data_IF_943905679113
#
_entry.id   IF_943905679113
#
_cell.length_a   1.000
_cell.length_b   1.000
_cell.length_c   1.000
_cell.angle_alpha   90.00
_cell.angle_beta   90.00
_cell.angle_gamma   90.00
#
_symmetry.space_group_name_H-M   'P 1'
#
loop_
_entity.id
_entity.type
_entity.pdbx_description
1 polymer ?
#
# COMPACT_ATOMS: atom_id res chain seq x y z
N UNK A 1 40.08 22.44 -11.12
CA UNK A 1 39.24 22.33 -11.89
C UNK A 1 37.78 21.14 -11.59
N UNK A 2 36.92 22.29 -11.30
CA UNK A 2 35.79 21.98 -10.53
C UNK A 2 34.87 21.17 -11.64
N UNK A 3 34.65 19.90 -11.23
CA UNK A 3 33.56 19.13 -11.87
C UNK A 3 32.28 19.59 -11.72
N UNK A 4 31.67 20.47 -12.91
CA UNK A 4 30.22 20.43 -13.17
C UNK A 4 29.30 19.22 -12.90
N UNK A 5 29.25 18.63 -12.37
CA UNK A 5 28.12 17.61 -12.74
C UNK A 5 26.55 17.53 -12.90
N UNK A 6 26.32 17.68 -14.32
CA UNK A 6 25.32 17.86 -14.79
C UNK A 6 23.90 16.93 -14.26
N UNK A 7 23.30 17.43 -13.39
CA UNK A 7 21.65 17.03 -13.01
C UNK A 7 20.45 17.07 -14.19
N UNK A 8 20.73 17.03 -15.04
CA UNK A 8 19.52 16.95 -16.03
C UNK A 8 18.83 16.09 -16.17
N UNK A 9 19.55 15.18 -16.44
CA UNK A 9 18.96 13.94 -16.78
C UNK A 9 17.42 13.24 -15.78
N UNK A 10 17.88 13.44 -14.35
CA UNK A 10 16.05 13.35 -13.95
C UNK A 10 15.32 14.02 -13.64
N UNK A 11 16.09 15.35 -13.97
CA UNK A 11 14.68 16.09 -14.41
C UNK A 11 13.72 15.80 -15.39
N UNK A 12 13.96 15.45 -16.32
CA UNK A 12 13.59 15.16 -17.59
C UNK A 12 13.12 13.96 -17.80
N UNK A 13 13.08 12.62 -16.63
CA UNK A 13 12.39 11.36 -17.16
C UNK A 13 11.13 11.84 -16.05
N UNK A 14 11.67 12.59 -14.88
CA UNK A 14 10.00 13.14 -13.91
C UNK A 14 9.18 13.61 -14.73
N UNK A 15 9.83 14.81 -15.98
CA UNK A 15 8.33 15.78 -16.47
C UNK A 15 8.26 14.51 -17.27
N UNK A 16 8.55 13.55 -18.11
CA UNK A 16 8.36 12.71 -19.19
C UNK A 16 7.13 11.79 -18.41
N UNK A 17 6.90 11.47 -17.06
CA UNK A 17 6.14 10.46 -16.40
C UNK A 17 5.14 11.30 -16.04
N UNK A 18 5.46 12.82 -15.47
CA UNK A 18 4.02 13.19 -15.28
C UNK A 18 3.53 14.06 -16.33
N UNK A 19 4.05 13.78 -17.76
CA UNK A 19 3.41 14.60 -19.05
C UNK A 19 2.34 13.16 -19.61
N UNK A 20 3.01 11.74 -19.20
CA UNK A 20 2.51 10.88 -19.49
C UNK A 20 1.07 10.23 -18.77
N UNK A 21 1.67 10.42 -17.63
CA UNK A 21 0.83 10.71 -16.40
C UNK A 21 -0.68 11.98 -16.82
N UNK A 22 -0.37 12.66 -16.91
CA UNK A 22 -1.27 13.81 -17.58
C UNK A 22 -1.74 13.77 -18.88
N UNK A 23 -0.96 12.74 -20.07
CA UNK A 23 -1.55 12.57 -21.12
C UNK A 23 -2.41 10.89 -21.58
N UNK A 24 -1.77 10.37 -20.25
CA UNK A 24 -2.57 8.90 -20.72
C UNK A 24 -4.40 8.68 -20.89
N UNK A 25 -4.43 8.02 -21.79
CA UNK A 25 -6.24 8.27 -22.10
C UNK A 25 -6.59 7.50 -20.72
N UNK A 26 -7.71 8.28 -19.80
CA UNK A 26 -8.44 7.21 -18.92
C UNK A 26 -8.41 5.97 -19.30
N UNK A 27 -8.13 4.37 -19.12
CA UNK A 27 -9.08 3.73 -19.33
C UNK A 27 -10.69 3.87 -18.85
N UNK A 28 -11.16 3.45 -20.27
CA UNK A 28 -12.07 3.18 -20.27
C UNK A 28 -12.57 2.08 -19.29
N UNK A 29 -13.11 2.62 -18.43
CA UNK A 29 -13.64 1.17 -17.40
C UNK A 29 -14.39 1.16 -17.86
N UNK A 30 -14.79 -0.25 -19.03
CA UNK A 30 -15.47 -1.29 -19.24
C UNK A 30 -16.27 -1.42 -17.96
N UNK A 31 -17.41 -1.12 -17.82
CA UNK A 31 -18.36 -1.04 -17.06
C UNK A 31 -18.45 -2.45 -16.16
N UNK A 32 -17.25 -2.59 -15.33
CA UNK A 32 -17.87 -3.57 -14.06
C UNK A 32 -18.76 -4.17 -14.28
N UNK A 33 -19.77 -4.90 -14.98
CA UNK A 33 -21.24 -5.26 -14.36
C UNK A 33 -21.05 -5.99 -12.54
N UNK A 34 -21.25 -5.00 -11.88
CA UNK A 34 -21.25 -5.50 -10.54
C UNK A 34 -23.08 -5.79 -10.35
N UNK A 35 -22.34 -7.42 -11.08
CA UNK A 35 -23.75 -8.25 -11.09
C UNK A 35 -24.61 -7.70 -9.27
N UNK A 36 -25.41 -7.00 -9.25
CA UNK A 36 -26.43 -6.86 -7.81
C UNK A 36 -26.74 -8.45 -8.37
N UNK A 37 -26.95 -9.37 -7.25
CA UNK A 37 -27.51 -10.31 -6.52
C UNK A 37 -28.35 -9.70 -5.78
N UNK A 38 -29.58 -8.63 -6.57
CA UNK A 38 -30.92 -8.32 -6.05
C UNK A 38 -31.60 -9.80 -5.87
N UNK A 39 -30.74 -10.11 -4.45
CA UNK A 39 -32.53 -11.19 -4.23
C UNK A 39 -33.75 -11.11 -4.54
N UNK A 40 -34.27 -11.64 -5.06
CA UNK A 40 -36.14 -11.24 -5.20
C UNK A 40 -36.48 -12.70 -4.61
N UNK A 41 -36.43 -12.05 -3.22
CA UNK A 41 -37.99 -12.41 -2.11
C UNK A 41 -39.27 -12.65 -2.84
N UNK A 42 -39.68 -13.26 -3.10
CA UNK A 42 -40.91 -13.84 -3.50
C UNK A 42 -41.82 -14.11 -2.23
N UNK A 43 -43.14 -14.07 -2.66
CA UNK A 43 -43.85 -14.29 -1.13
C UNK A 43 -44.18 -15.68 -1.08
N UNK A 44 -44.27 -16.44 -0.17
CA UNK A 44 -44.78 -17.81 -0.25
C UNK A 44 -45.01 -17.91 1.48
N UNK A 45 -46.04 -18.24 2.02
CA UNK A 45 -47.37 -18.54 3.15
C UNK A 45 -46.66 -19.85 3.35
N UNK A 46 -46.74 -20.40 4.45
CA UNK A 46 -47.33 -21.54 5.12
C UNK A 46 -46.64 -22.83 5.56
N UNK A 47 -46.20 -22.91 7.59
CA UNK A 47 -46.65 -24.17 7.75
C UNK A 47 -45.65 -25.27 8.36
N UNK A 48 -44.98 -25.30 8.96
CA UNK A 48 -44.90 -26.21 10.17
C UNK A 48 -44.36 -27.85 9.64
N UNK A 49 -43.13 -28.22 10.86
CA UNK A 49 -43.15 -29.19 11.56
C UNK A 49 -42.09 -29.98 11.10
N UNK A 50 -41.21 -30.46 12.28
CA UNK A 50 -40.35 -31.13 12.59
C UNK A 50 -40.07 -33.12 11.63
N UNK A 51 -38.83 -33.20 10.98
CA UNK A 51 -38.54 -34.55 11.85
C UNK A 51 -37.13 -34.99 11.61
N UNK A 52 -36.92 -35.41 12.65
CA UNK A 52 -35.56 -36.32 12.96
C UNK A 52 -35.20 -37.70 11.89
N UNK A 53 -34.00 -37.49 11.14
CA UNK A 53 -33.88 -39.35 11.19
C UNK A 53 -31.80 -39.26 11.01
N UNK A 54 -31.49 -39.98 11.62
CA UNK A 54 -29.80 -40.56 11.86
C UNK A 54 -29.45 -41.64 10.14
N UNK A 55 -28.13 -40.60 9.82
CA UNK A 55 -27.61 -42.19 9.30
C UNK A 55 -26.10 -41.96 9.70
N UNK A 56 -25.53 -42.98 10.52
CA UNK A 56 -24.37 -43.35 10.24
C UNK A 56 -23.66 -44.20 9.41
N UNK A 57 -22.59 -43.58 9.07
CA UNK A 57 -21.88 -44.29 8.31
C UNK A 57 -20.43 -44.40 8.37
N UNK A 58 -19.64 -45.19 8.62
CA UNK A 58 -18.04 -45.40 9.37
C UNK A 58 -17.06 -45.58 8.36
N UNK A 59 -16.20 -45.09 8.80
CA UNK A 59 -14.56 -45.35 8.34
C UNK A 59 -14.32 -45.75 6.82
N UNK A 60 -13.74 -45.05 6.26
CA UNK A 60 -12.24 -45.88 5.66
C UNK A 60 -11.11 -44.73 5.70
N UNK A 61 -9.95 -44.99 6.23
CA UNK A 61 -8.88 -44.17 6.08
C UNK A 61 -8.06 -44.93 4.95
N UNK A 62 -6.66 -44.68 4.09
CA UNK A 62 -5.07 -44.42 4.67
C UNK A 62 -5.07 -43.29 3.85
N UNK A 63 -4.06 -42.12 4.88
CA UNK A 63 -3.25 -42.60 5.29
C UNK A 63 -1.56 -41.69 4.80
N UNK A 64 -1.10 -40.59 5.47
CA UNK A 64 0.10 -40.20 5.69
C UNK A 64 1.03 -39.21 4.37
N UNK A 65 1.47 -38.28 4.64
CA UNK A 65 2.19 -37.51 5.42
C UNK A 65 2.52 -36.06 5.72
N UNK A 66 2.77 -36.03 7.41
CA UNK A 66 3.88 -35.27 7.48
C UNK A 66 3.53 -33.48 7.64
N UNK A 67 2.84 -33.09 8.80
CA UNK A 67 2.71 -32.11 9.75
C UNK A 67 3.96 -32.22 10.62
N UNK A 68 4.85 -30.76 10.89
CA UNK A 68 5.42 -30.84 11.97
C UNK A 68 4.77 -30.42 12.85
N UNK A 69 4.65 -31.14 13.76
CA UNK A 69 3.78 -30.96 15.38
C UNK A 69 4.94 -30.55 16.67
N UNK A 70 4.81 -28.99 16.92
CA UNK A 70 5.51 -28.51 18.19
C UNK A 70 5.09 -28.80 19.05
N UNK A 71 5.20 -29.49 19.79
CA UNK A 71 4.84 -29.95 21.17
C UNK A 71 5.90 -29.88 22.07
N UNK A 72 5.08 -28.18 23.15
CA UNK A 72 5.82 -28.08 24.07
C UNK A 72 5.37 -28.76 25.30
N UNK A 73 6.18 -30.05 25.66
CA UNK A 73 5.96 -30.51 26.97
C UNK A 73 5.59 -29.26 28.42
N UNK A 74 4.54 -29.55 28.70
CA UNK A 74 4.29 -28.94 30.21
C UNK A 74 3.90 -30.39 31.23
N UNK A 75 5.51 -30.25 31.79
CA UNK A 75 5.64 -31.27 33.13
C UNK A 75 5.19 -30.61 34.01
N UNK A 76 3.96 -31.83 35.01
CA UNK A 76 3.08 -31.10 36.28
C UNK A 76 3.84 -31.63 37.33
N UNK A 77 4.65 -30.68 38.84
CA UNK A 77 5.10 -31.37 39.65
C UNK A 77 6.21 -31.89 40.28
N UNK A 78 7.56 -31.42 40.57
CA UNK A 78 7.84 -31.22 42.09
C UNK A 78 8.60 -30.34 42.83
N UNK A 79 8.39 -30.14 43.66
CA UNK A 79 9.02 -29.11 44.86
C UNK A 79 10.29 -28.99 44.70
N UNK A 80 10.37 -27.79 45.26
CA UNK A 80 11.80 -27.31 46.34
C UNK A 80 12.15 -25.95 46.16
N UNK A 81 11.72 -24.99 47.48
CA UNK A 81 12.32 -23.00 47.33
C UNK A 81 13.45 -23.47 47.72
N UNK A 82 14.22 -23.17 47.14
CA UNK A 82 15.92 -22.97 47.22
C UNK A 82 15.78 -21.38 47.09
N UNK A 83 16.48 -20.41 48.36
CA UNK A 83 16.14 -19.21 48.44
C UNK A 83 16.75 -18.00 47.59
N UNK A 84 16.01 -17.40 46.77
CA UNK A 84 16.82 -16.14 45.71
C UNK A 84 18.57 -16.04 46.18
N UNK A 85 19.64 -16.54 45.00
CA UNK A 85 20.76 -15.79 45.76
C UNK A 85 20.79 -14.57 44.72
N UNK A 86 21.08 -13.07 45.19
CA UNK A 86 21.12 -12.04 44.75
C UNK A 86 22.29 -11.91 43.41
N UNK A 87 21.77 -11.50 42.26
CA UNK A 87 22.37 -11.20 41.01
C UNK A 87 23.53 -10.59 41.19
N UNK A 88 25.10 -10.92 41.61
CA UNK A 88 26.03 -10.27 41.36
C UNK A 88 25.86 -9.26 40.61
N UNK A 89 25.67 -7.72 40.14
CA UNK A 89 26.19 -6.42 39.76
C UNK A 89 27.46 -6.59 39.42
N UNK A 90 27.76 -6.97 37.64
CA UNK A 90 29.09 -6.67 37.64
C UNK A 90 29.64 -4.73 37.76
N UNK A 91 30.10 -4.48 38.67
CA UNK A 91 30.39 -3.38 38.51
C UNK A 91 31.40 -2.98 37.62
N UNK A 92 31.31 -2.84 36.27
CA UNK A 92 32.72 -2.41 35.15
C UNK A 92 33.49 -1.38 35.52
N UNK A 93 34.67 -1.35 36.12
CA UNK A 93 35.49 -0.35 36.82
C UNK A 93 35.86 0.23 35.61
N UNK A 94 35.43 1.29 35.39
CA UNK A 94 36.35 2.08 34.30
C UNK A 94 37.58 3.00 35.08
N UNK A 95 39.22 1.63 34.40
CA UNK A 95 40.63 2.51 34.78
C UNK A 95 40.44 3.20 34.10
N UNK A 96 40.72 4.43 34.54
CA UNK A 96 41.28 5.95 33.61
C UNK A 96 43.04 5.31 33.54
N UNK A 97 43.25 5.06 32.10
CA UNK A 97 44.22 4.84 31.67
C UNK A 97 43.96 5.72 30.27
N UNK A 98 45.11 7.12 30.51
CA UNK A 98 45.58 8.26 29.48
C UNK A 98 46.37 7.40 28.84
N UNK A 99 46.01 7.18 27.87
CA UNK A 99 47.35 7.13 26.31
C UNK A 99 46.66 7.93 25.36
N UNK A 100 47.29 9.22 25.04
CA UNK A 100 47.05 10.49 24.15
C UNK A 100 47.29 9.20 22.45
N UNK A 101 46.11 9.39 22.21
CA UNK A 101 46.51 9.10 20.76
C UNK A 101 45.52 10.03 19.81
N UNK A 102 45.63 11.49 19.61
CA UNK A 102 45.79 12.42 18.75
C UNK A 102 45.26 11.49 17.28
N UNK A 103 44.42 11.41 16.56
CA UNK A 103 44.04 11.45 15.24
C UNK A 103 42.44 11.32 14.86
N UNK A 104 42.12 11.41 13.86
CA UNK A 104 40.65 11.79 13.42
C UNK A 104 38.84 11.68 13.97
N UNK A 105 39.40 13.01 14.34
CA UNK A 105 38.00 13.74 14.36
C UNK A 105 37.40 14.58 13.30
N UNK A 106 37.29 13.61 12.47
CA UNK A 106 36.57 14.57 11.06
C UNK A 106 35.48 13.41 10.58
N UNK A 107 34.64 12.62 11.10
CA UNK A 107 33.63 11.45 10.92
C UNK A 107 32.24 12.14 11.42
N UNK A 108 32.20 13.15 12.39
CA UNK A 108 31.02 13.54 13.44
C UNK A 108 30.02 14.47 12.88
N UNK A 109 30.10 15.58 11.73
CA UNK A 109 29.48 16.10 11.08
C UNK A 109 28.28 15.28 10.24
N UNK A 110 29.46 14.84 9.32
CA UNK A 110 28.29 13.84 8.24
C UNK A 110 27.23 13.44 8.98
N UNK A 111 27.03 12.51 10.23
CA UNK A 111 26.27 11.78 11.09
C UNK A 111 24.98 13.06 11.12
N UNK A 112 25.15 13.52 11.98
CA UNK A 112 24.60 14.67 12.05
C UNK A 112 23.30 14.97 11.48
N UNK A 113 24.17 15.39 10.01
CA UNK A 113 22.95 15.97 8.84
C UNK A 113 22.02 14.61 8.11
N UNK A 114 22.52 13.43 8.66
CA UNK A 114 21.76 12.28 8.15
C UNK A 114 20.52 12.23 8.60
N UNK A 115 21.03 12.45 10.08
CA UNK A 115 20.34 11.84 11.54
C UNK A 115 18.99 13.08 11.12
N UNK A 116 19.72 14.47 10.88
CA UNK A 116 18.17 15.73 10.89
C UNK A 116 17.63 15.31 9.65
N UNK A 117 17.88 14.80 8.50
CA UNK A 117 17.31 14.62 7.32
C UNK A 117 15.98 13.54 7.53
N UNK A 118 16.89 12.17 8.25
CA UNK A 118 15.71 10.99 8.38
C UNK A 118 14.62 11.68 9.65
N UNK A 119 14.81 12.55 10.39
CA UNK A 119 13.55 13.03 11.70
C UNK A 119 12.83 13.75 10.67
N UNK A 120 13.17 15.10 10.11
CA UNK A 120 12.46 15.53 9.15
C UNK A 120 11.46 14.92 8.33
N UNK A 121 12.11 13.91 7.66
CA UNK A 121 11.37 12.53 6.85
C UNK A 121 10.28 12.23 7.74
N UNK A 122 10.44 11.35 8.71
CA UNK A 122 9.46 11.14 9.70
C UNK A 122 8.57 12.07 10.60
N UNK A 123 8.76 13.24 11.03
CA UNK A 123 8.30 14.41 11.10
C UNK A 123 6.79 14.33 9.94
N UNK A 124 7.65 14.96 8.80
CA UNK A 124 6.43 14.37 7.69
C UNK A 124 5.12 13.68 6.92
N UNK A 125 6.54 12.33 7.46
CA UNK A 125 5.21 11.44 7.10
C UNK A 125 4.63 10.70 8.20
N UNK A 126 4.79 10.95 9.89
CA UNK A 126 3.38 11.57 10.86
C UNK A 126 2.31 12.67 10.82
N UNK A 127 3.24 13.48 10.01
CA UNK A 127 1.64 14.69 9.60
C UNK A 127 0.81 13.85 8.67
N UNK A 128 1.13 13.49 7.70
CA UNK A 128 0.52 13.21 6.38
C UNK A 128 -0.31 11.84 7.53
N UNK A 129 -0.16 10.87 7.82
CA UNK A 129 -0.83 10.44 8.52
C UNK A 129 -1.63 10.67 9.53
N UNK A 130 -1.28 11.77 10.40
CA UNK A 130 -2.23 12.62 11.12
C UNK A 130 -3.50 12.85 10.37
N UNK A 131 -3.27 13.67 8.94
CA UNK A 131 -3.85 14.16 8.24
C UNK A 131 -5.34 13.28 7.76
N UNK A 132 -4.53 12.45 7.11
CA UNK A 132 -5.37 11.00 6.85
C UNK A 132 -6.18 10.49 7.55
N UNK A 133 -6.06 10.69 9.55
CA UNK A 133 -7.02 9.93 10.10
C UNK A 133 -8.06 10.87 10.66
N UNK A 134 -7.68 12.12 10.42
CA UNK A 134 -8.52 13.36 10.74
C UNK A 134 -10.41 12.99 9.48
N UNK A 135 -9.94 12.57 8.66
CA UNK A 135 -10.44 12.24 7.92
C UNK A 135 -12.14 11.46 7.87
N UNK A 136 -12.97 12.08 8.28
CA UNK A 136 -14.28 11.50 8.37
C UNK A 136 -14.88 11.14 7.71
N UNK A 137 -15.79 9.62 6.93
CA UNK A 137 -16.11 9.06 5.92
C UNK A 137 -17.28 8.17 6.44
N UNK A 138 -18.52 8.28 6.21
CA UNK A 138 -19.36 7.04 6.46
C UNK A 138 -18.65 5.94 6.32
N UNK A 139 -18.87 5.47 7.28
CA UNK A 139 -18.34 3.86 7.23
C UNK A 139 -18.97 2.64 6.51
N UNK A 140 -18.29 2.14 5.81
CA UNK A 140 -18.57 1.31 4.48
C UNK A 140 -19.29 2.44 3.13
N UNK A 141 -19.34 3.43 3.17
CA UNK A 141 -20.01 4.02 1.92
C UNK A 141 -19.25 3.68 0.57
N UNK A 142 -19.67 3.23 -0.34
CA UNK A 142 -18.88 2.83 -1.60
C UNK A 142 -18.15 3.94 -2.15
N UNK A 143 -17.00 3.69 -2.63
CA UNK A 143 -16.40 4.68 -3.68
C UNK A 143 -16.15 5.61 -4.36
N UNK A 144 -16.86 6.90 -4.70
CA UNK A 144 -17.00 7.23 -5.74
C UNK A 144 -15.90 7.00 -6.83
N UNK A 145 -16.36 6.90 -8.30
CA UNK A 145 -15.97 6.67 -9.45
C UNK A 145 -14.57 7.57 -9.89
N UNK A 146 -14.57 8.76 -9.52
CA UNK A 146 -13.42 9.82 -9.37
C UNK A 146 -12.04 8.79 -8.60
N UNK A 147 -13.04 8.72 -7.30
CA UNK A 147 -11.91 8.29 -6.02
C UNK A 147 -11.49 6.76 -6.49
N UNK A 148 -12.34 5.99 -7.33
CA UNK A 148 -12.12 4.77 -8.06
C UNK A 148 -10.82 5.07 -8.97
N UNK A 149 -11.14 5.87 -9.73
CA UNK A 149 -10.16 5.89 -10.72
C UNK A 149 -8.92 5.90 -10.37
N UNK A 150 -8.55 6.83 -9.48
CA UNK A 150 -7.22 7.14 -8.73
C UNK A 150 -6.93 5.69 -8.03
N UNK A 151 -7.75 5.24 -7.13
CA UNK A 151 -7.22 3.60 -6.43
C UNK A 151 -6.14 2.42 -7.87
N UNK A 152 -7.27 2.75 -9.01
CA UNK A 152 -7.31 1.93 -10.28
C UNK A 152 -5.48 2.16 -10.71
N UNK A 153 -5.70 3.50 -10.79
CA UNK A 153 -4.32 4.36 -11.95
C UNK A 153 -3.06 3.50 -10.52
N UNK A 154 -3.35 3.76 -9.47
CA UNK A 154 -1.97 3.23 -8.16
C UNK A 154 -1.77 2.02 -8.35
N UNK A 155 -2.96 1.35 -8.49
CA UNK A 155 -2.90 -0.31 -8.10
C UNK A 155 -2.41 -1.04 -9.47
N UNK A 156 -3.02 -0.50 -10.53
CA UNK A 156 -2.60 -1.00 -11.73
C UNK A 156 -1.18 -0.39 -12.40
N UNK A 157 -1.15 0.52 -12.11
CA UNK A 157 0.28 1.16 -12.80
C UNK A 157 1.50 1.56 -11.79
N UNK A 158 1.26 1.82 -10.54
CA UNK A 158 2.10 1.94 -9.58
C UNK A 158 2.53 1.03 -8.71
N UNK A 159 1.62 0.20 -8.11
CA UNK A 159 2.01 -1.07 -6.77
C UNK A 159 0.61 -1.26 -6.47
N UNK A 160 0.11 -2.50 -5.99
CA UNK A 160 -0.30 -3.02 -5.36
C UNK A 160 -0.02 -3.13 -3.54
N UNK A 161 1.19 -2.65 -3.20
CA UNK A 161 1.40 -3.06 -2.03
C UNK A 161 2.18 -1.59 -1.66
N UNK A 162 1.02 -0.74 -1.49
CA UNK A 162 1.47 0.97 -0.88
C UNK A 162 2.38 0.94 0.28
N UNK A 163 3.25 1.40 0.90
CA UNK A 163 3.55 2.02 1.84
C UNK A 163 2.63 2.51 3.17
N UNK A 164 2.33 2.31 4.18
CA UNK A 164 1.82 3.01 5.22
C UNK A 164 1.41 4.45 4.72
N UNK A 165 2.52 5.40 4.40
CA UNK A 165 2.43 6.79 4.39
C UNK A 165 2.17 7.09 2.77
N UNK A 166 2.42 5.79 1.78
CA UNK A 166 1.56 6.25 0.49
C UNK A 166 0.31 6.36 0.60
N UNK A 167 -0.71 5.12 1.54
CA UNK A 167 -1.86 4.68 1.76
C UNK A 167 -2.59 6.27 2.44
N UNK A 168 -1.79 6.59 3.19
CA UNK A 168 -2.17 7.89 3.78
C UNK A 168 -2.05 9.20 2.61
N UNK A 169 -1.25 9.55 1.73
CA UNK A 169 -0.90 9.92 0.94
C UNK A 169 -2.21 9.81 0.03
N UNK A 170 -2.94 9.12 -0.38
CA UNK A 170 -3.83 8.40 -0.90
C UNK A 170 -4.98 8.78 -0.60
N UNK A 171 -5.65 8.81 0.86
CA UNK A 171 -6.01 9.18 1.69
C UNK A 171 -6.62 10.62 1.73
N UNK A 172 -5.27 11.49 1.69
CA UNK A 172 -5.99 12.89 2.09
C UNK A 172 -5.95 13.47 0.87
N UNK A 173 -5.27 12.91 -0.73
CA UNK A 173 -5.86 13.42 -2.21
C UNK A 173 -7.28 12.93 -2.41
N UNK A 174 -7.63 11.98 -2.26
CA UNK A 174 -9.34 11.10 -2.80
C UNK A 174 -10.24 12.22 -1.43
N UNK A 175 -9.25 12.02 -0.45
CA UNK A 175 -10.20 12.72 0.91
C UNK A 175 -11.42 11.92 1.05
N UNK A 176 -10.63 10.49 1.51
CA UNK A 176 -11.08 9.48 1.99
C UNK A 176 -10.43 8.61 3.47
N UNK A 177 -11.31 8.31 4.33
CA UNK A 177 -10.66 7.36 5.53
C UNK A 177 -9.45 6.54 4.87
N UNK A 178 -8.33 6.69 5.40
CA UNK A 178 -7.23 5.94 5.29
C UNK A 178 -7.68 4.45 5.51
N UNK A 179 -8.61 3.69 6.71
CA UNK A 179 -9.29 2.87 6.95
C UNK A 179 -9.87 2.11 5.61
N UNK A 180 -10.78 2.71 4.82
CA UNK A 180 -11.43 2.68 3.52
C UNK A 180 -10.22 2.21 2.78
N UNK A 181 -9.19 3.30 2.30
CA UNK A 181 -7.67 2.73 1.13
C UNK A 181 -7.52 1.52 1.89
N UNK A 182 -7.03 1.33 2.98
CA UNK A 182 -6.12 -0.27 3.43
C UNK A 182 -7.30 -0.98 2.99
N UNK A 183 -8.35 -1.34 3.19
CA UNK A 183 -9.58 -2.60 3.06
C UNK A 183 -9.48 -2.11 1.63
N UNK A 184 -9.55 -1.34 0.59
CA UNK A 184 -9.77 -1.32 -0.95
C UNK A 184 -9.22 -2.23 -1.60
N UNK A 185 -7.50 -1.69 -1.05
CA UNK A 185 -6.25 -2.62 -1.92
C UNK A 185 -6.04 -4.10 -1.23
N UNK A 186 -6.59 -4.39 -0.04
CA UNK A 186 -6.62 -5.64 0.43
C UNK A 186 -8.06 -6.16 -0.35
N UNK A 187 -8.97 -5.69 -0.62
CA UNK A 187 -10.21 -6.60 -1.43
C UNK A 187 -9.37 -6.71 -3.04
N UNK A 188 -8.71 -5.40 -3.36
CA UNK A 188 -8.56 -5.78 -4.59
C UNK A 188 -7.19 -7.22 -5.29
N UNK A 189 -6.36 -6.79 -4.08
CA UNK A 189 -5.70 -8.01 -3.94
C UNK A 189 -6.16 -9.65 -4.32
N UNK A 190 -7.03 -9.54 -3.35
CA UNK A 190 -7.47 -10.54 -3.39
C UNK A 190 -8.51 -11.20 -4.24
N UNK A 191 -9.26 -10.11 -5.04
CA UNK A 191 -10.19 -10.56 -6.46
C UNK A 191 -9.07 -10.97 -7.38
N UNK A 192 -7.73 -10.66 -7.33
CA UNK A 192 -6.81 -10.93 -8.64
C UNK A 192 -5.60 -11.86 -8.01
N UNK A 193 -6.32 -13.02 -7.17
CA UNK A 193 -5.23 -13.64 -6.16
C UNK A 193 -4.87 -14.62 -7.24
N UNK A 194 -3.20 -14.49 -8.04
CA UNK A 194 -2.71 -15.68 -8.78
C UNK A 194 -1.82 -15.15 -10.34
N UNK A 195 -2.53 -14.27 -10.75
CA UNK A 195 -2.02 -13.38 -12.35
C UNK A 195 -1.34 -12.31 -12.28
N UNK A 196 -1.36 -11.25 -11.33
CA UNK A 196 -0.53 -10.03 -11.25
C UNK A 196 0.57 -9.92 -10.34
N UNK A 197 1.00 -10.89 -9.76
CA UNK A 197 2.45 -10.89 -8.92
C UNK A 197 3.57 -10.98 -9.89
N UNK A 198 3.57 -11.39 -10.77
CA UNK A 198 4.34 -11.81 -11.94
C UNK A 198 5.19 -10.83 -12.20
N UNK A 199 4.79 -8.91 -12.04
CA UNK A 199 4.78 -7.92 -12.47
C UNK A 199 5.54 -6.87 -11.23
N UNK A 200 5.85 -7.48 -10.82
CA UNK A 200 6.21 -6.58 -9.07
C UNK A 200 7.96 -6.39 -9.02
N UNK A 201 8.31 -5.55 -9.54
CA UNK A 201 10.20 -5.19 -9.06
C UNK A 201 10.01 -5.03 -7.22
N UNK A 202 10.85 -5.42 -6.71
CA UNK A 202 11.05 -4.92 -5.20
C UNK A 202 12.66 -3.72 -5.53
N UNK A 203 12.20 -2.97 -4.60
CA UNK A 203 13.50 -1.90 -4.75
C UNK A 203 13.63 -1.28 -3.37
N UNK A 204 14.52 -0.62 -3.59
CA UNK A 204 14.88 0.21 -2.52
C UNK A 204 15.20 1.74 -2.59
N UNK A 205 14.16 2.73 -2.25
CA UNK A 205 14.12 4.02 -2.82
C UNK A 205 15.12 4.40 -2.46
N UNK A 206 15.53 5.91 -3.40
CA UNK A 206 16.56 6.81 -2.63
C UNK A 206 16.42 7.28 -0.95
N UNK A 207 15.21 7.17 -0.32
CA UNK A 207 14.99 7.16 0.99
C UNK A 207 15.42 5.98 2.19
N UNK A 208 15.67 4.42 1.51
CA UNK A 208 16.10 3.17 2.10
C UNK A 208 14.70 2.54 2.01
N UNK A 209 13.67 2.92 2.01
CA UNK A 209 12.63 2.42 1.89
C UNK A 209 12.42 1.08 0.81
N UNK A 210 12.19 0.27 1.49
CA UNK A 210 12.20 -1.12 0.88
C UNK A 210 10.10 -0.70 -0.36
N UNK A 211 10.27 -0.34 -1.59
CA UNK A 211 9.13 -0.25 -2.08
C UNK A 211 8.89 -1.59 -3.39
N UNK A 212 7.76 -1.95 -3.94
CA UNK A 212 7.00 -3.22 -4.66
C UNK A 212 6.80 -2.23 -5.61
N UNK A 213 7.32 -2.12 -6.55
CA UNK A 213 6.75 -0.82 -7.96
C UNK A 213 5.99 -2.18 -8.88
N UNK A 214 5.60 -1.95 -9.91
CA UNK A 214 5.04 -2.24 -11.11
C UNK A 214 6.15 -2.31 -11.91
N UNK A 215 6.57 -3.55 -13.30
CA UNK A 215 7.34 -2.50 -14.39
C UNK A 215 7.15 -1.31 -14.93
N UNK A 216 5.87 -0.87 -15.11
CA UNK A 216 5.61 -0.36 -15.75
C UNK A 216 5.82 1.27 -15.08
N UNK A 217 5.62 1.43 -13.82
CA UNK A 217 6.22 2.29 -12.59
C UNK A 217 7.99 2.28 -12.82
N UNK A 218 8.43 0.72 -13.10
CA UNK A 218 10.34 1.17 -13.35
C UNK A 218 10.73 1.68 -14.35
N UNK A 219 9.81 1.36 -15.11
CA UNK A 219 10.26 1.44 -16.79
C UNK A 219 10.07 2.72 -16.98
N UNK A 220 8.97 3.72 -16.41
CA UNK A 220 8.95 5.07 -16.46
C UNK A 220 10.03 6.14 -15.48
N UNK A 221 10.42 5.67 -14.76
CA UNK A 221 10.80 6.21 -13.37
C UNK A 221 11.87 5.31 -12.46
N UNK A 222 13.43 5.76 -12.26
CA UNK A 222 14.36 5.47 -11.91
C UNK A 222 13.77 4.71 -10.02
N UNK A 223 14.28 3.85 -9.70
CA UNK A 223 14.09 3.21 -8.25
C UNK A 223 13.85 3.99 -7.07
N UNK A 224 15.11 5.27 -7.73
CA UNK A 224 15.66 6.15 -6.69
C UNK A 224 14.49 7.83 -6.61
N UNK A 225 13.99 8.00 -7.50
CA UNK A 225 13.16 8.53 -7.70
C UNK A 225 11.53 8.43 -7.11
N UNK A 226 11.24 7.42 -6.43
CA UNK A 226 9.92 7.33 -5.95
C UNK A 226 10.21 7.49 -4.16
N UNK A 227 10.01 8.75 -3.85
CA UNK A 227 10.06 9.44 -2.81
C UNK A 227 8.71 9.66 -2.65
N UNK A 228 8.38 9.68 -0.82
CA UNK A 228 6.59 10.43 -0.34
C UNK A 228 6.71 11.90 -1.22
N UNK A 229 7.42 12.06 -1.86
CA UNK A 229 7.02 13.64 -2.13
C UNK A 229 6.46 13.67 -3.59
N UNK A 230 7.31 12.80 -4.73
CA UNK A 230 7.41 12.22 -5.92
C UNK A 230 5.86 11.63 -6.20
N UNK A 231 5.80 10.50 -4.66
CA UNK A 231 4.53 9.86 -5.41
C UNK A 231 3.01 10.90 -5.14
N UNK A 232 3.12 11.57 -4.14
CA UNK A 232 2.05 12.78 -3.72
C UNK A 232 1.99 13.45 -5.06
N UNK A 233 2.82 13.88 -5.74
CA UNK A 233 2.89 14.46 -6.83
C UNK A 233 2.04 13.58 -8.29
N UNK A 234 2.33 12.73 -8.55
CA UNK A 234 1.87 11.52 -9.62
C UNK A 234 0.37 11.55 -9.04
N UNK A 235 -0.16 11.57 -7.84
CA UNK A 235 -1.47 11.02 -7.30
C UNK A 235 -2.31 12.20 -6.90
N UNK A 236 -1.41 13.72 -6.84
CA UNK A 236 -2.20 14.62 -7.09
C UNK A 236 -2.74 15.03 -8.81
N UNK A 237 -1.67 14.90 -9.53
CA UNK A 237 -1.76 15.03 -10.77
C UNK A 237 -2.91 14.54 -11.56
N UNK A 238 -2.99 13.72 -11.29
CA UNK A 238 -4.27 11.89 -12.18
C UNK A 238 -5.15 12.51 -10.61
N UNK A 239 -5.50 12.44 -10.07
CA UNK A 239 -6.61 13.41 -9.09
C UNK A 239 -7.46 14.10 -9.79
N UNK A 240 -6.25 15.27 -10.21
CA UNK A 240 -6.93 16.65 -10.86
C UNK A 240 -7.39 16.45 -12.21
N UNK A 241 -6.32 15.65 -13.15
CA UNK A 241 -7.05 15.20 -14.64
C UNK A 241 -8.46 14.32 -14.31
N UNK A 242 -8.51 13.27 -13.28
CA UNK A 242 -10.05 12.83 -13.48
C UNK A 242 -10.74 13.83 -13.06
N UNK A 243 -10.77 14.54 -12.01
CA UNK A 243 -11.76 15.40 -11.81
C UNK A 243 -11.68 16.66 -12.92
N UNK A 244 -11.43 16.76 -13.45
CA UNK A 244 -11.36 17.81 -14.45
C UNK A 244 -12.21 16.92 -15.76
N UNK A 245 -11.58 15.69 -15.87
CA UNK A 245 -12.77 14.93 -17.29
C UNK A 245 -13.71 14.89 -16.78
N UNK A 246 -14.26 14.44 -15.95
CA UNK A 246 -15.87 14.03 -15.08
C UNK A 246 -16.35 15.26 -15.12
N UNK A 247 -15.43 16.33 -14.72
CA UNK A 247 -16.70 17.61 -14.93
C UNK A 247 -17.20 18.06 -16.62
N UNK A 248 -15.68 17.80 -17.20
CA UNK A 248 -16.46 18.06 -18.75
C UNK A 248 -17.30 17.32 -19.54
N UNK A 249 -17.39 16.04 -19.05
CA UNK A 249 -18.40 14.69 -19.65
C UNK A 249 -20.01 14.97 -18.76
N UNK A 250 -20.06 15.60 -17.44
CA UNK A 250 -21.14 16.30 -17.18
C UNK A 250 -21.78 17.22 -17.58
N UNK A 251 -20.66 18.35 -18.38
CA UNK A 251 -20.98 19.60 -18.97
C UNK A 251 -21.55 19.26 -20.09
N UNK A 252 -20.91 17.65 -21.05
CA UNK A 252 -21.56 17.49 -22.17
C UNK A 252 -22.95 16.91 -21.93
N UNK A 253 -22.90 16.13 -21.52
CA UNK A 253 -24.23 15.47 -20.95
C UNK A 253 -25.10 16.31 -21.02
N UNK A 254 -25.25 17.35 -19.98
CA UNK A 254 -26.45 18.57 -19.52
C UNK A 254 -26.86 19.21 -21.08
N UNK A 255 -25.17 19.40 -21.98
CA UNK A 255 -25.85 19.87 -23.49
C UNK A 255 -26.19 19.19 -24.67
N UNK A 256 -26.68 18.11 -24.33
CA UNK A 256 -26.96 16.90 -25.02
C UNK A 256 -26.55 16.67 -25.80
N UNK A 257 -24.93 17.02 -26.21
CA UNK A 257 -24.85 16.47 -27.48
C UNK A 257 -24.08 15.05 -27.52
N UNK A 258 -24.41 14.19 -28.63
CA UNK A 258 -24.48 12.84 -29.17
C UNK A 258 -22.63 12.74 -28.38
N UNK A 259 -23.18 11.79 -27.90
CA UNK A 259 -21.83 10.78 -27.41
C UNK A 259 -20.84 10.18 -29.22
N UNK A 260 -20.59 11.06 -29.44
CA UNK A 260 -19.71 10.40 -30.70
C UNK A 260 -18.52 8.98 -30.69
N UNK A 261 -19.87 8.20 -30.97
CA UNK A 261 -19.20 6.58 -30.77
C UNK A 261 -17.97 6.99 -31.16
N UNK A 262 -16.97 6.09 -30.62
CA UNK A 262 -15.43 6.47 -31.31
C UNK A 262 -15.66 5.16 -32.55
N UNK A 263 -15.02 5.48 -33.28
CA UNK A 263 -15.33 4.71 -34.58
C UNK A 263 -14.87 3.36 -34.15
N UNK A 264 -15.36 2.62 -34.54
CA UNK A 264 -14.66 0.92 -34.84
C UNK A 264 -13.91 0.09 -35.51
N UNK A 265 -12.66 0.33 -34.72
CA UNK A 265 -11.49 -0.18 -36.07
C UNK A 265 -11.97 -1.04 -36.56
N UNK A 266 -12.03 -0.72 -37.89
CA UNK A 266 -12.15 -1.66 -39.12
C UNK A 266 -11.25 -2.80 -38.61
N UNK A 267 -11.68 -4.21 -38.96
CA UNK A 267 -10.67 -5.54 -38.87
C UNK A 267 -10.09 -5.44 -40.48
#
# INVERSE_FOLDING_TARGET
MSTVITTTHASEARLHLLADVAASQLPVIEEYHMDSDSDQAGPCSSSSSSRSTNCSFRLESPSRRIVGSLHISCDPYAASPSPPKPFKRSVASNSLSSTRSKTRTRGHAKAKDLAALSLEKKIKQQEVKERASKIRTVENSPVNQQQLLVLRMVYDQITMYPSETWMAIIAVTIRRALKQVKNWFSNERQKHNGKKDEDIVRMVSGEGERLRLRSVAVDCCKAEEWTDAFFEEVVMIHHLKVSTLLRLDESRQLRGEPVMDSPSPRS
#
